data_IF_315541155158
#
_entry.id   IF_315541155158
#
_cell.length_a   1.000
_cell.length_b   1.000
_cell.length_c   1.000
_cell.angle_alpha   90.00
_cell.angle_beta   90.00
_cell.angle_gamma   90.00
#
_symmetry.space_group_name_H-M   'P 1'
#
loop_
_entity.id
_entity.type
_entity.pdbx_description
1 polymer ?
#
# COMPACT_ATOMS: atom_id res chain seq x y z
N UNK A 1 -20.55 -3.32 -6.18
CA UNK A 1 -21.51 -4.17 -7.22
C UNK A 1 -20.25 -4.34 -8.42
N UNK A 2 -19.57 -5.58 -8.63
CA UNK A 2 -18.93 -5.84 -9.99
C UNK A 2 -19.90 -5.88 -11.36
N UNK A 3 -21.34 -5.88 -10.95
CA UNK A 3 -21.83 -5.84 -12.63
C UNK A 3 -22.36 -4.48 -13.20
N UNK A 4 -22.07 -3.33 -12.12
CA UNK A 4 -22.14 -2.16 -12.41
C UNK A 4 -21.17 -1.50 -12.00
N UNK A 5 -20.13 -1.52 -11.39
CA UNK A 5 -19.23 -1.13 -10.97
C UNK A 5 -18.88 -0.08 -9.97
N UNK A 6 -20.49 0.11 -9.17
CA UNK A 6 -21.07 0.81 -8.28
C UNK A 6 -20.11 0.75 -7.03
N UNK A 7 -20.11 1.60 -6.16
CA UNK A 7 -19.76 1.11 -4.73
C UNK A 7 -20.90 1.41 -3.71
N UNK A 8 -21.19 -0.22 -3.32
CA UNK A 8 -22.26 -0.22 -2.32
C UNK A 8 -22.09 0.37 -0.87
N UNK A 9 -20.48 0.42 -0.61
CA UNK A 9 -19.98 0.63 0.99
C UNK A 9 -18.71 0.97 0.27
N UNK A 10 -18.44 2.59 1.54
CA UNK A 10 -16.45 2.27 1.68
C UNK A 10 -16.60 2.87 3.20
N UNK A 11 -15.30 2.83 3.85
CA UNK A 11 -15.22 2.91 5.10
C UNK A 11 -13.95 2.41 5.20
N UNK A 12 -12.99 2.71 6.55
CA UNK A 12 -11.93 2.03 6.99
C UNK A 12 -12.14 2.48 8.57
N UNK A 13 -11.57 1.30 9.61
CA UNK A 13 -11.18 1.34 10.86
C UNK A 13 -9.54 2.38 10.70
N UNK A 14 -9.63 3.18 12.14
CA UNK A 14 -8.57 3.79 12.30
C UNK A 14 -8.34 3.77 13.72
N UNK A 15 -6.82 3.88 14.14
CA UNK A 15 -6.46 3.50 15.42
C UNK A 15 -6.70 2.29 16.01
N UNK A 16 -6.72 1.16 15.10
CA UNK A 16 -6.57 -0.63 15.73
C UNK A 16 -5.55 -0.51 16.65
N UNK A 17 -5.75 -1.33 17.83
CA UNK A 17 -5.32 -1.45 19.34
C UNK A 17 -4.60 0.06 19.95
N UNK A 18 -5.06 0.88 19.46
CA UNK A 18 -5.02 2.16 19.86
C UNK A 18 -6.64 2.81 21.32
N UNK A 19 -6.25 3.69 22.13
CA UNK A 19 -7.51 4.16 22.57
C UNK A 19 -8.22 5.24 21.31
N UNK A 20 -9.88 4.90 21.93
CA UNK A 20 -10.34 6.05 20.91
C UNK A 20 -10.39 5.53 19.17
N UNK A 21 -10.29 4.24 18.92
CA UNK A 21 -10.06 3.68 17.84
C UNK A 21 -11.65 3.54 17.70
N UNK A 22 -12.13 3.76 15.96
CA UNK A 22 -13.00 4.20 15.50
C UNK A 22 -13.29 3.43 13.80
N UNK A 23 -14.37 3.21 13.62
CA UNK A 23 -14.87 2.91 11.99
C UNK A 23 -15.00 4.47 11.41
N UNK A 24 -14.55 4.55 10.38
CA UNK A 24 -15.17 6.48 9.64
C UNK A 24 -16.34 5.59 8.35
N UNK A 25 -17.28 5.94 7.76
CA UNK A 25 -18.01 5.18 6.67
C UNK A 25 -18.41 6.89 6.00
N UNK A 26 -18.36 6.57 4.19
CA UNK A 26 -19.23 7.06 3.76
C UNK A 26 -20.34 6.52 3.17
N UNK A 27 -22.20 7.03 3.75
CA UNK A 27 -22.80 6.56 2.84
C UNK A 27 -22.91 7.17 1.57
N UNK A 28 -24.21 6.61 0.87
CA UNK A 28 -24.54 6.75 -0.44
C UNK A 28 -24.98 8.13 -0.62
N UNK A 29 -25.39 8.67 0.13
CA UNK A 29 -25.35 10.79 0.16
C UNK A 29 -24.27 11.37 -0.21
N UNK A 30 -23.59 10.79 0.31
CA UNK A 30 -21.96 11.13 0.71
C UNK A 30 -21.59 11.57 2.32
N UNK A 31 -22.89 11.51 3.04
CA UNK A 31 -22.34 11.92 4.40
C UNK A 31 -21.29 10.85 4.93
N UNK A 32 -20.60 11.36 5.70
CA UNK A 32 -19.26 10.67 6.50
C UNK A 32 -19.91 10.88 8.04
N UNK A 33 -19.91 9.40 8.65
CA UNK A 33 -20.13 8.81 9.77
C UNK A 33 -19.03 8.24 10.08
N UNK A 34 -18.49 8.67 11.54
CA UNK A 34 -17.58 8.09 12.60
C UNK A 34 -17.82 7.32 13.40
N UNK A 35 -18.15 5.85 13.95
CA UNK A 35 -18.69 5.12 14.71
C UNK A 35 -17.60 4.59 15.94
N UNK A 36 -17.44 5.06 16.76
CA UNK A 36 -16.24 4.36 17.78
C UNK A 36 -16.27 3.13 18.07
N UNK A 37 -15.50 2.71 18.31
CA UNK A 37 -15.57 1.18 18.91
C UNK A 37 -14.09 0.70 19.68
N UNK A 38 -14.08 -0.03 20.46
CA UNK A 38 -13.03 -0.78 21.36
C UNK A 38 -12.40 -1.98 20.53
N UNK A 39 -11.75 -1.50 19.47
CA UNK A 39 -11.27 -2.60 18.06
C UNK A 39 -9.36 -2.23 18.80
N UNK A 40 -9.26 -3.53 19.27
CA UNK A 40 -7.94 -4.16 19.82
C UNK A 40 -6.82 -4.32 18.86
N UNK A 41 -8.28 -5.19 17.44
CA UNK A 41 -7.05 -5.90 16.51
C UNK A 41 -7.55 -6.23 15.14
N UNK A 42 -7.38 -6.50 14.37
CA UNK A 42 -7.64 -6.90 12.33
C UNK A 42 -8.67 -7.57 12.55
N UNK A 43 -9.15 -8.80 13.10
CA UNK A 43 -10.65 -9.46 13.24
C UNK A 43 -11.66 -8.82 13.72
N UNK A 44 -11.24 -8.08 15.02
CA UNK A 44 -12.58 -7.20 15.88
C UNK A 44 -12.78 -6.45 14.70
N UNK A 45 -11.91 -5.65 14.11
CA UNK A 45 -12.10 -4.21 13.12
C UNK A 45 -13.05 -4.84 12.04
N UNK A 46 -12.52 -6.30 11.53
CA UNK A 46 -13.69 -6.43 10.30
C UNK A 46 -14.68 -7.09 10.83
N UNK A 47 -15.00 -7.83 12.03
CA UNK A 47 -16.10 -8.00 12.60
C UNK A 47 -17.19 -6.77 12.57
N UNK A 48 -16.47 -5.62 12.88
CA UNK A 48 -17.12 -4.25 13.55
C UNK A 48 -17.87 -3.78 11.97
N UNK A 49 -17.09 -3.65 10.87
CA UNK A 49 -17.20 -3.80 9.44
C UNK A 49 -18.85 -4.34 9.15
N UNK A 50 -18.71 -5.84 9.35
CA UNK A 50 -19.66 -6.75 9.17
C UNK A 50 -20.83 -6.22 9.88
N UNK A 51 -20.76 -5.98 11.16
CA UNK A 51 -22.08 -5.41 12.19
C UNK A 51 -22.71 -4.44 11.53
N UNK A 52 -21.55 -3.21 10.93
CA UNK A 52 -22.17 -1.89 10.52
C UNK A 52 -22.90 -2.26 8.51
N UNK A 53 -22.33 -3.39 8.34
CA UNK A 53 -22.86 -3.31 7.01
C UNK A 53 -24.34 -4.69 7.02
N UNK A 54 -24.37 -5.08 8.12
CA UNK A 54 -25.77 -5.79 8.36
C UNK A 54 -26.39 -4.85 9.31
N UNK A 55 -26.17 -3.87 9.78
CA UNK A 55 -27.44 -2.98 10.65
C UNK A 55 -28.40 -2.55 9.95
N UNK A 56 -29.42 -2.03 10.53
CA UNK A 56 -30.58 -1.61 10.01
C UNK A 56 -30.22 -0.13 9.14
N UNK A 57 -29.59 0.33 10.03
CA UNK A 57 -29.43 1.81 10.13
C UNK A 57 -28.47 2.45 9.06
N UNK A 58 -27.10 1.40 8.63
CA UNK A 58 -25.71 2.08 7.81
C UNK A 58 -25.66 0.75 7.21
N UNK A 59 -26.38 -0.56 6.92
CA UNK A 59 -25.86 -1.67 6.40
C UNK A 59 -26.43 -1.27 4.87
N UNK A 60 -25.65 -2.11 4.21
CA UNK A 60 -26.00 -2.49 2.85
C UNK A 60 -26.31 -3.79 2.09
N UNK A 61 -26.10 -4.91 3.26
CA UNK A 61 -26.63 -5.83 2.48
C UNK A 61 -27.42 -6.55 4.26
N UNK A 62 -28.02 -7.66 3.61
CA UNK A 62 -28.86 -8.50 4.35
C UNK A 62 -28.46 -9.39 4.98
N UNK A 63 -27.73 -10.81 4.47
CA UNK A 63 -26.59 -11.67 5.27
C UNK A 63 -25.36 -11.35 4.10
N UNK A 64 -24.06 -12.33 5.05
CA UNK A 64 -22.56 -12.05 5.00
C UNK A 64 -22.85 -12.94 3.44
N UNK A 65 -23.38 -13.35 3.39
CA UNK A 65 -23.73 -14.87 2.25
C UNK A 65 -23.66 -13.93 0.59
N UNK A 66 -24.17 -12.48 1.19
CA UNK A 66 -24.07 -11.62 -0.09
C UNK A 66 -22.95 -11.20 -0.53
N UNK A 67 -22.02 -11.49 0.05
CA UNK A 67 -20.31 -11.52 -0.09
C UNK A 67 -19.79 -12.53 -1.36
N UNK A 68 -19.77 -12.14 -2.20
CA UNK A 68 -19.29 -13.46 -3.22
C UNK A 68 -17.75 -13.74 -3.90
N UNK A 69 -17.13 -12.54 -2.92
CA UNK A 69 -15.73 -12.63 -3.02
C UNK A 69 -14.75 -11.43 -2.10
N UNK A 70 -13.67 -11.94 -1.53
CA UNK A 70 -12.84 -10.73 -1.03
C UNK A 70 -11.35 -10.36 -1.76
N UNK A 71 -11.20 -9.36 -2.10
CA UNK A 71 -9.93 -8.83 -2.63
C UNK A 71 -8.89 -7.61 -1.53
N UNK A 72 -7.56 -8.75 -1.36
CA UNK A 72 -6.96 -8.40 -0.22
C UNK A 72 -5.79 -7.34 -0.92
N UNK A 73 -5.14 -6.05 -0.52
CA UNK A 73 -4.17 -5.70 -1.15
C UNK A 73 -2.63 -6.23 -0.16
N UNK A 74 -2.23 -6.67 -0.48
CA UNK A 74 -0.48 -6.93 -0.35
C UNK A 74 -0.03 -6.19 -0.70
N UNK A 75 0.88 -5.80 0.21
CA UNK A 75 2.39 -5.06 -0.52
C UNK A 75 3.17 -5.53 -0.98
N UNK A 76 3.84 -6.23 -0.42
CA UNK A 76 5.22 -7.15 -1.15
C UNK A 76 4.75 -8.70 -1.90
N UNK A 77 5.12 -9.19 -2.83
CA UNK A 77 4.72 -10.63 -3.67
C UNK A 77 6.25 -10.77 -3.61
N UNK A 78 7.10 -10.29 -3.47
CA UNK A 78 8.82 -10.88 -3.85
C UNK A 78 8.44 -10.96 -5.54
N UNK A 79 9.50 -11.87 -5.56
CA UNK A 79 9.53 -12.00 -7.52
C UNK A 79 8.80 -13.17 -7.66
N UNK A 80 7.81 -13.87 -6.89
CA UNK A 80 7.21 -14.61 -7.54
C UNK A 80 5.67 -14.37 -7.56
N UNK A 81 5.03 -13.53 -7.14
CA UNK A 81 3.93 -13.11 -7.45
C UNK A 81 4.37 -11.65 -8.48
N UNK A 82 3.76 -11.81 -9.64
CA UNK A 82 3.65 -11.11 -10.95
C UNK A 82 2.01 -10.75 -10.99
N UNK A 83 1.58 -11.18 -10.32
CA UNK A 83 -0.05 -11.13 -11.07
C UNK A 83 -1.18 -11.29 -9.68
N UNK A 84 -2.24 -10.72 -10.13
CA UNK A 84 -3.24 -11.13 -8.82
C UNK A 84 -3.17 -12.66 -8.67
N UNK A 85 -3.44 -13.30 -7.59
CA UNK A 85 -3.75 -14.77 -7.31
C UNK A 85 -4.68 -15.20 -6.08
N UNK A 86 -5.65 -16.54 -6.19
CA UNK A 86 -6.78 -16.54 -5.57
C UNK A 86 -5.61 -16.87 -4.68
N UNK A 87 -6.23 -16.80 -3.35
CA UNK A 87 -5.21 -16.98 -1.68
C UNK A 87 -5.80 -18.60 -1.61
N UNK A 88 -4.67 -19.17 -1.51
CA UNK A 88 -4.49 -20.87 -1.09
C UNK A 88 -3.63 -20.90 0.11
N UNK A 89 -3.17 -22.27 0.68
CA UNK A 89 -2.51 -22.32 1.68
C UNK A 89 -0.88 -21.58 1.38
N UNK A 90 -0.81 -22.91 0.17
CA UNK A 90 0.69 -22.41 -0.33
C UNK A 90 0.99 -20.99 -0.86
N UNK A 91 -0.22 -20.24 -1.13
CA UNK A 91 -0.14 -18.90 -1.27
C UNK A 91 0.17 -18.17 -0.05
N UNK A 92 -0.31 -18.38 1.19
CA UNK A 92 -0.46 -17.82 2.44
C UNK A 92 1.22 -18.29 2.78
N UNK A 93 1.75 -19.46 2.58
CA UNK A 93 3.20 -19.87 3.36
C UNK A 93 4.41 -19.15 2.17
N UNK A 94 4.04 -18.44 0.92
CA UNK A 94 4.76 -17.73 0.00
C UNK A 94 4.94 -16.26 0.30
N UNK A 95 3.66 -16.01 0.82
CA UNK A 95 3.29 -14.61 1.64
C UNK A 95 4.24 -14.46 2.85
N UNK A 96 4.00 -15.57 3.74
CA UNK A 96 4.97 -15.54 5.02
C UNK A 96 6.50 -15.33 4.55
N UNK A 97 6.88 -16.07 3.92
CA UNK A 97 8.22 -15.70 3.40
C UNK A 97 8.85 -14.24 3.13
N UNK A 98 8.08 -13.51 2.19
CA UNK A 98 7.91 -12.18 2.29
C UNK A 98 7.87 -11.23 3.35
N UNK A 99 7.31 -11.75 4.12
CA UNK A 99 7.36 -10.63 5.74
C UNK A 99 8.88 -10.60 6.03
N UNK A 100 9.81 -10.84 5.32
CA UNK A 100 11.62 -10.29 5.46
C UNK A 100 11.58 -9.29 4.95
N UNK A 101 11.15 -8.88 3.49
CA UNK A 101 10.81 -7.89 2.49
C UNK A 101 10.14 -6.62 3.07
N UNK A 102 8.78 -7.08 3.66
CA UNK A 102 7.85 -5.83 4.27
C UNK A 102 7.48 -6.20 5.63
N UNK A 103 8.39 -6.43 6.47
CA UNK A 103 7.97 -6.46 7.75
C UNK A 103 6.70 -5.85 8.98
N UNK A 104 6.61 -4.73 8.27
CA UNK A 104 5.44 -3.69 9.24
C UNK A 104 3.95 -3.79 8.23
N UNK A 105 4.12 -4.56 6.41
CA UNK A 105 2.98 -4.18 6.06
C UNK A 105 2.17 -5.74 5.74
N UNK A 106 2.99 -6.92 5.00
CA UNK A 106 2.65 -8.20 5.06
C UNK A 106 2.13 -8.83 6.33
N UNK A 107 2.38 -8.44 7.54
CA UNK A 107 1.97 -9.18 9.05
C UNK A 107 0.25 -8.91 9.09
N UNK A 108 0.12 -7.30 9.11
CA UNK A 108 -1.40 -6.80 8.99
C UNK A 108 -2.12 -7.39 7.77
N UNK A 109 -1.51 -7.76 6.77
CA UNK A 109 -2.36 -7.97 5.32
C UNK A 109 -2.70 -9.34 5.86
N UNK A 110 -1.78 -10.03 6.30
CA UNK A 110 -1.92 -11.82 6.39
C UNK A 110 -3.16 -11.91 7.78
N UNK A 111 -2.94 -11.32 9.00
CA UNK A 111 -4.24 -10.71 9.45
C UNK A 111 -5.53 -10.47 8.84
N UNK A 112 -5.95 -9.71 7.72
CA UNK A 112 -7.23 -9.36 7.38
C UNK A 112 -7.47 -10.73 6.59
N UNK A 113 -6.28 -11.32 5.93
CA UNK A 113 -6.78 -12.61 5.04
C UNK A 113 -7.29 -13.85 6.34
N UNK A 114 -6.41 -14.27 7.13
CA UNK A 114 -6.88 -14.66 8.27
C UNK A 114 -8.29 -14.69 8.96
N UNK A 115 -8.37 -13.45 9.10
CA UNK A 115 -9.84 -12.78 9.99
C UNK A 115 -10.89 -13.42 8.79
N UNK A 116 -10.72 -13.16 7.46
CA UNK A 116 -11.69 -13.69 6.60
C UNK A 116 -11.84 -14.53 6.27
N UNK A 117 -10.89 -16.15 6.45
CA UNK A 117 -10.89 -17.71 6.22
C UNK A 117 -11.66 -17.73 7.39
N UNK A 118 -11.78 -17.24 8.47
CA UNK A 118 -12.42 -17.28 10.04
C UNK A 118 -13.78 -17.06 9.79
N UNK A 119 -14.14 -15.97 8.92
CA UNK A 119 -15.69 -14.82 9.24
C UNK A 119 -16.27 -15.34 7.88
N UNK A 120 -15.56 -15.71 6.91
CA UNK A 120 -16.49 -15.82 5.36
C UNK A 120 -15.58 -17.03 4.69
N UNK A 121 -15.73 -18.63 5.37
CA UNK A 121 -14.76 -19.84 5.36
C UNK A 121 -15.30 -20.56 3.64
N UNK A 122 -16.76 -20.27 3.06
CA UNK A 122 -16.81 -20.46 1.62
C UNK A 122 -16.52 -19.40 0.65
N UNK A 123 -16.48 -17.90 1.02
CA UNK A 123 -16.26 -16.86 0.06
C UNK A 123 -14.54 -16.95 -0.30
N UNK A 124 -14.26 -16.87 -1.63
CA UNK A 124 -12.84 -16.62 -2.35
C UNK A 124 -12.02 -15.45 -2.05
N UNK A 125 -11.07 -15.96 -1.83
CA UNK A 125 -9.96 -14.84 -1.31
C UNK A 125 -8.67 -14.30 -2.33
N UNK A 126 -8.75 -13.11 -2.85
CA UNK A 126 -7.80 -12.97 -4.05
C UNK A 126 -7.05 -11.68 -3.33
N UNK A 127 -5.31 -12.14 -3.65
CA UNK A 127 -4.44 -10.98 -2.84
C UNK A 127 -4.42 -10.48 -4.01
N UNK A 128 -4.23 -9.29 -4.28
CA UNK A 128 -3.71 -8.22 -5.09
C UNK A 128 -2.21 -6.95 -4.84
N UNK A 129 -0.66 -7.78 -5.27
CA UNK A 129 0.36 -7.33 -4.97
C UNK A 129 0.28 -5.93 -5.24
N UNK A 130 0.99 -5.21 -4.84
CA UNK A 130 1.18 -3.74 -4.89
C UNK A 130 2.61 -3.64 -6.09
N UNK A 131 3.62 -4.63 -5.65
CA UNK A 131 4.73 -5.25 -6.44
C UNK A 131 4.85 -6.00 -7.90
N UNK A 132 3.97 -6.50 -8.16
CA UNK A 132 2.77 -7.03 -9.46
C UNK A 132 3.16 -6.63 -10.86
N UNK A 133 2.76 -5.09 -10.94
CA UNK A 133 2.94 -4.26 -11.96
C UNK A 133 4.14 -4.10 -12.38
N UNK A 134 5.44 -4.32 -11.14
CA UNK A 134 6.49 -3.90 -11.88
C UNK A 134 7.38 -4.56 -12.16
N UNK A 135 7.06 -6.08 -11.70
CA UNK A 135 7.54 -7.58 -12.19
C UNK A 135 8.07 -7.70 -13.72
N UNK A 136 7.71 -6.64 -14.55
CA UNK A 136 8.23 -6.36 -16.12
C UNK A 136 9.33 -5.41 -15.98
N UNK A 137 9.60 -4.44 -15.03
CA UNK A 137 11.18 -3.99 -15.17
C UNK A 137 12.52 -5.13 -15.48
N UNK A 138 13.08 -4.20 -16.41
CA UNK A 138 14.16 -5.34 -16.71
C UNK A 138 15.39 -4.92 -15.71
N UNK A 139 16.72 -6.06 -15.92
CA UNK A 139 17.13 -6.32 -15.21
C UNK A 139 18.23 -5.15 -14.45
N UNK A 140 18.68 -3.99 -15.75
CA UNK A 140 19.37 -2.75 -16.26
C UNK A 140 18.16 -1.84 -15.18
N UNK A 141 17.17 -1.96 -14.67
CA UNK A 141 16.44 -0.80 -14.15
C UNK A 141 16.25 -1.51 -12.23
N UNK A 142 16.47 -2.72 -12.28
CA UNK A 142 15.77 -3.44 -11.18
C UNK A 142 17.25 -3.74 -9.55
N UNK A 143 18.05 -3.83 -10.98
CA UNK A 143 19.34 -4.28 -10.10
C UNK A 143 20.37 -2.98 -9.76
N UNK A 144 20.53 -2.69 -8.34
CA UNK A 144 21.70 -1.76 -7.23
C UNK A 144 22.71 -2.05 -8.29
N UNK A 145 23.84 -0.93 -8.07
CA UNK A 145 25.07 -0.65 -8.14
C UNK A 145 25.61 -1.20 -6.78
N UNK A 146 25.74 -2.54 -6.35
CA UNK A 146 26.18 -3.58 -5.06
C UNK A 146 26.54 -4.53 -5.68
N UNK A 147 27.70 -5.30 -4.79
CA UNK A 147 27.80 -6.80 -5.48
C UNK A 147 27.06 -7.34 -5.71
N UNK A 148 26.94 -8.21 -6.67
CA UNK A 148 25.78 -9.02 -7.13
C UNK A 148 25.29 -10.17 -6.61
N UNK A 149 26.02 -10.54 -6.07
CA UNK A 149 26.04 -11.51 -4.61
C UNK A 149 24.72 -11.68 -3.57
N UNK A 150 25.08 -10.01 -3.78
CA UNK A 150 23.78 -9.23 -2.36
C UNK A 150 22.53 -9.59 -3.39
N UNK A 151 22.07 -9.51 -4.69
CA UNK A 151 21.07 -9.98 -5.29
C UNK A 151 20.75 -11.60 -5.65
N UNK A 152 21.73 -12.07 -5.73
CA UNK A 152 21.58 -13.39 -5.64
C UNK A 152 21.03 -14.12 -4.32
N UNK A 153 22.16 -13.60 -3.68
CA UNK A 153 21.67 -14.39 -2.20
C UNK A 153 20.45 -13.89 -1.08
N UNK A 154 20.14 -12.32 -1.52
CA UNK A 154 18.94 -11.63 -0.36
C UNK A 154 17.87 -11.65 -1.22
N UNK A 155 17.91 -11.16 -2.47
CA UNK A 155 16.83 -10.51 -3.33
C UNK A 155 16.93 -9.21 -3.44
N UNK A 156 18.27 -8.60 -2.92
CA UNK A 156 18.06 -7.01 -2.97
C UNK A 156 17.95 -6.80 -4.58
N UNK A 157 17.10 -5.68 -4.82
CA UNK A 157 16.48 -5.58 -5.69
C UNK A 157 15.46 -4.36 -6.02
N UNK A 158 15.01 -3.36 -6.66
CA UNK A 158 13.95 -2.49 -6.54
C UNK A 158 12.18 -3.48 -6.75
N UNK A 159 11.86 -3.41 -6.41
CA UNK A 159 10.17 -4.32 -6.36
C UNK A 159 9.60 -2.93 -7.06
N UNK A 160 9.35 -1.94 -6.22
CA UNK A 160 8.41 -1.01 -6.81
C UNK A 160 7.08 -1.43 -5.67
N UNK A 161 6.40 -0.10 -5.42
CA UNK A 161 5.14 -0.18 -4.85
C UNK A 161 4.19 0.53 -5.26
N UNK A 162 2.84 0.76 -5.09
CA UNK A 162 1.40 1.54 -5.89
C UNK A 162 1.05 0.49 -7.44
N UNK A 163 1.74 -0.41 -7.90
CA UNK A 163 1.99 -0.62 -8.86
C UNK A 163 0.15 -1.20 -9.25
N UNK A 164 -0.91 -0.99 -8.25
CA UNK A 164 -2.26 -1.61 -8.85
C UNK A 164 -2.66 -0.43 -8.83
N UNK A 165 -2.62 0.78 -8.22
CA UNK A 165 -2.15 1.93 -8.43
C UNK A 165 -2.04 2.68 -10.14
N UNK A 166 -0.95 2.89 -10.17
CA UNK A 166 -0.18 2.52 -11.46
C UNK A 166 -0.68 2.32 -12.88
N UNK A 167 -1.11 0.75 -11.96
CA UNK A 167 -1.72 -0.02 -13.50
C UNK A 167 -3.14 0.40 -13.23
N UNK A 168 -4.17 1.19 -13.27
CA UNK A 168 -5.60 1.39 -13.41
C UNK A 168 -5.10 2.59 -13.85
N UNK A 169 -4.59 3.39 -13.35
CA UNK A 169 -4.54 5.35 -14.05
C UNK A 169 -3.80 5.23 -14.97
N UNK A 170 -2.74 4.56 -15.50
CA UNK A 170 -2.37 4.19 -16.87
C UNK A 170 -3.26 3.86 -17.95
N UNK A 171 -3.82 2.90 -17.47
CA UNK A 171 -4.94 1.93 -18.62
C UNK A 171 -6.21 2.95 -18.78
N UNK A 172 -6.27 3.80 -17.22
CA UNK A 172 -7.40 4.51 -17.37
C UNK A 172 -7.30 5.96 -18.24
N UNK A 173 -5.91 6.12 -18.29
CA UNK A 173 -5.81 7.49 -19.12
C UNK A 173 -6.03 7.11 -20.95
N UNK A 174 -5.47 6.06 -20.91
CA UNK A 174 -5.51 5.70 -22.57
C UNK A 174 -6.96 5.53 -22.90
N UNK A 175 -7.52 4.86 -21.80
CA UNK A 175 -8.97 4.65 -22.56
C UNK A 175 -9.73 6.07 -22.28
N UNK A 176 -9.70 7.21 -21.31
CA UNK A 176 -9.97 8.47 -21.92
C UNK A 176 -9.55 9.29 -22.68
N UNK A 177 -8.56 9.24 -23.44
CA UNK A 177 -7.60 9.67 -24.69
C UNK A 177 -8.07 8.60 -25.90
N UNK A 178 -8.70 7.37 -25.66
CA UNK A 178 -8.98 6.82 -26.93
C UNK A 178 -7.74 6.49 -27.92
N UNK A 179 -6.91 6.11 -26.61
CA UNK A 179 -5.10 5.50 -27.51
C UNK A 179 -5.53 4.02 -27.27
N UNK A 180 -4.19 3.53 -27.85
CA UNK A 180 -4.24 1.97 -27.46
C UNK A 180 -2.95 2.08 -26.52
N UNK A 181 -3.07 1.42 -25.04
CA UNK A 181 -2.22 1.47 -24.33
C UNK A 181 -0.71 0.42 -24.37
N UNK A 182 -0.74 -0.39 -25.39
CA UNK A 182 0.61 -1.28 -25.77
C UNK A 182 0.91 -0.59 -26.68
N UNK A 183 0.86 0.62 -26.81
CA UNK A 183 1.61 1.76 -28.01
C UNK A 183 2.30 3.18 -27.26
N UNK A 184 1.77 3.28 -26.22
CA UNK A 184 1.96 4.37 -25.69
C UNK A 184 3.66 4.45 -24.44
N UNK A 185 3.67 5.57 -24.23
CA UNK A 185 5.12 5.97 -23.38
C UNK A 185 4.36 7.01 -22.11
N UNK A 186 4.43 6.56 -21.28
CA UNK A 186 3.61 6.93 -19.99
C UNK A 186 4.36 7.12 -18.60
N UNK A 187 4.03 7.73 -17.99
CA UNK A 187 4.08 8.61 -16.89
C UNK A 187 3.06 8.64 -15.85
N UNK A 188 3.36 8.06 -15.01
CA UNK A 188 2.07 8.10 -13.84
C UNK A 188 2.99 8.25 -12.51
N UNK A 189 2.47 9.65 -12.21
CA UNK A 189 2.64 10.26 -10.62
C UNK A 189 1.54 10.27 -9.95
N UNK A 190 1.92 8.86 -8.73
CA UNK A 190 1.00 8.74 -7.43
C UNK A 190 1.49 9.58 -6.37
N UNK A 191 0.77 10.86 -6.33
CA UNK A 191 1.07 11.64 -5.65
C UNK A 191 0.13 11.69 -4.10
N UNK A 192 0.18 11.19 -3.13
CA UNK A 192 -0.21 10.95 -1.27
C UNK A 192 0.96 10.91 -0.09
N UNK A 193 0.19 10.57 0.64
CA UNK A 193 1.21 10.28 1.83
C UNK A 193 2.26 9.72 1.43
N UNK A 194 2.04 8.61 0.90
CA UNK A 194 3.47 7.82 0.23
C UNK A 194 3.25 8.23 -1.41
N UNK A 195 4.72 8.83 -1.87
CA UNK A 195 4.80 9.26 -3.11
C UNK A 195 5.96 8.04 -4.08
N UNK A 196 5.44 7.85 -5.31
CA UNK A 196 6.08 7.15 -6.71
C UNK A 196 5.10 8.03 -7.95
N UNK A 197 6.98 7.49 -8.90
CA UNK A 197 6.85 7.63 -10.00
C UNK A 197 6.49 6.46 -10.89
N UNK A 198 6.01 6.06 -12.20
CA UNK A 198 6.36 4.91 -13.06
C UNK A 198 6.87 5.50 -14.33
N UNK A 199 7.77 4.94 -14.98
CA UNK A 199 7.84 5.06 -16.07
C UNK A 199 6.97 3.75 -16.67
N UNK A 200 6.40 3.54 -17.61
CA UNK A 200 5.31 2.56 -18.42
C UNK A 200 5.03 2.63 -19.91
N UNK A 201 6.09 1.85 -20.58
CA UNK A 201 6.45 1.55 -21.60
C UNK A 201 5.47 0.00 -22.46
N UNK A 202 4.48 0.47 -23.47
CA UNK A 202 3.74 -0.16 -24.04
C UNK A 202 3.37 -0.97 -23.23
N UNK A 203 2.62 -0.51 -22.32
CA UNK A 203 1.65 -1.81 -21.20
C UNK A 203 2.60 -1.98 -19.96
N UNK A 204 3.55 -1.94 -20.20
CA UNK A 204 4.76 -2.14 -18.77
C UNK A 204 5.49 -1.75 -17.75
N UNK A 205 5.59 -1.55 -16.72
CA UNK A 205 6.53 -0.61 -16.02
C UNK A 205 8.31 -1.15 -16.40
N UNK A 206 8.68 -0.28 -16.70
CA UNK A 206 10.05 -0.23 -17.04
C UNK A 206 11.15 0.54 -16.47
N UNK A 207 10.94 1.69 -15.46
CA UNK A 207 11.32 1.60 -14.23
C UNK A 207 9.95 2.21 -12.85
N UNK A 208 10.15 2.41 -11.76
CA UNK A 208 9.53 3.52 -10.63
C UNK A 208 10.68 3.64 -9.68
N UNK A 209 10.33 4.70 -9.34
CA UNK A 209 10.86 5.58 -8.02
C UNK A 209 11.10 4.72 -6.71
N UNK A 210 9.80 3.91 -6.19
CA UNK A 210 10.19 3.46 -5.28
C UNK A 210 11.18 2.24 -5.35
N UNK A 211 11.72 1.50 -4.10
CA UNK A 211 12.86 0.99 -4.09
C UNK A 211 12.49 -0.76 -3.94
N UNK A 212 13.62 -1.08 -3.31
CA UNK A 212 13.37 -2.85 -2.53
C UNK A 212 12.14 -1.97 -1.17
N UNK A 213 12.16 -1.55 -0.91
CA UNK A 213 11.35 -0.45 0.17
C UNK A 213 10.45 0.53 -0.47
N UNK A 214 9.60 1.27 0.46
CA UNK A 214 8.19 2.89 -0.05
C UNK A 214 9.23 3.20 0.45
N UNK A 215 10.62 3.50 0.57
CA UNK A 215 11.18 5.04 1.12
C UNK A 215 11.91 5.11 0.24
N UNK A 216 12.80 4.58 -1.32
CA UNK A 216 13.54 5.41 -1.75
C UNK A 216 12.80 6.36 -2.63
N UNK A 217 12.85 7.18 -4.02
CA UNK A 217 12.39 8.03 -4.73
C UNK A 217 11.95 9.26 -4.27
N UNK A 218 10.84 9.34 -4.12
CA UNK A 218 10.23 10.84 -3.87
C UNK A 218 10.18 11.43 -2.42
N UNK A 219 10.65 12.54 -2.31
CA UNK A 219 10.01 13.20 -0.62
C UNK A 219 8.85 12.71 -0.48
N UNK A 220 8.38 11.88 0.82
CA UNK A 220 6.69 11.91 1.15
C UNK A 220 6.34 12.66 2.30
N UNK A 221 5.28 12.48 2.95
CA UNK A 221 4.93 13.10 4.04
C UNK A 221 5.88 12.75 5.16
N UNK A 222 6.24 11.54 5.73
CA UNK A 222 7.13 11.09 6.63
C UNK A 222 8.39 10.75 6.35
N UNK A 223 8.31 10.04 5.08
CA UNK A 223 9.34 9.34 4.67
C UNK A 223 10.70 10.32 3.82
N UNK A 224 11.76 9.95 3.53
CA UNK A 224 12.40 10.75 3.43
C UNK A 224 12.80 11.23 2.03
N UNK A 225 12.74 10.08 1.39
CA UNK A 225 12.85 9.58 -0.55
C UNK A 225 14.37 9.50 -0.36
N UNK A 226 15.04 9.38 -1.37
CA UNK A 226 16.38 9.60 -2.36
C UNK A 226 17.02 10.53 -1.00
N UNK A 227 18.37 10.26 -0.37
CA UNK A 227 19.67 9.89 0.23
C UNK A 227 20.60 10.13 -0.69
N UNK A 228 22.10 10.31 -0.39
CA UNK A 228 23.33 10.06 -0.47
C UNK A 228 23.74 8.57 0.79
N UNK A 229 23.78 7.53 0.43
CA UNK A 229 23.72 6.50 1.50
C UNK A 229 25.38 6.54 2.33
N UNK A 230 26.15 7.39 2.19
CA UNK A 230 26.68 7.99 3.13
C UNK A 230 26.38 8.81 4.05
N UNK A 231 25.49 9.54 3.87
CA UNK A 231 24.40 10.47 4.95
C UNK A 231 24.30 9.41 6.01
N UNK A 232 23.30 8.49 5.52
CA UNK A 232 22.87 7.15 6.66
C UNK A 232 23.69 7.05 7.61
N UNK A 233 24.86 6.90 6.98
CA UNK A 233 26.06 5.96 7.81
C UNK A 233 26.50 7.35 8.74
N UNK A 234 26.79 8.34 8.20
CA UNK A 234 27.18 9.08 9.16
C UNK A 234 26.58 9.58 10.02
N UNK A 235 24.88 9.50 10.01
CA UNK A 235 23.94 9.93 10.89
C UNK A 235 23.89 8.52 12.20
N UNK A 236 24.22 7.43 11.81
CA UNK A 236 24.68 6.57 12.57
C UNK A 236 25.68 6.35 13.70
N UNK A 237 26.43 6.87 13.07
CA UNK A 237 27.92 6.96 13.72
C UNK A 237 27.50 8.66 14.55
N UNK A 238 27.24 9.80 14.50
CA UNK A 238 26.90 11.11 15.16
C UNK A 238 25.95 10.79 16.52
N UNK A 239 24.79 10.06 16.19
CA UNK A 239 23.49 9.90 16.54
C UNK A 239 24.01 8.91 17.60
N UNK A 240 24.71 7.63 17.03
CA UNK A 240 24.73 6.84 17.98
C UNK A 240 23.73 5.69 17.67
N UNK A 241 23.07 5.68 16.27
CA UNK A 241 21.57 4.95 16.14
C UNK A 241 22.05 3.37 15.29
N UNK A 242 21.14 2.29 15.85
CA UNK A 242 20.83 1.38 15.43
C UNK A 242 20.49 1.20 13.59
N UNK A 243 20.44 0.15 13.28
CA UNK A 243 19.56 0.01 11.72
C UNK A 243 18.11 0.11 12.28
N UNK A 244 17.68 -0.15 13.29
CA UNK A 244 16.18 0.14 13.30
C UNK A 244 15.98 1.85 13.83
N UNK A 245 16.81 1.98 14.24
CA UNK A 245 16.71 3.57 14.51
C UNK A 245 17.08 4.31 13.37
N UNK A 246 18.05 4.42 12.41
CA UNK A 246 17.88 4.53 11.15
C UNK A 246 16.39 4.30 10.25
N UNK A 247 16.15 3.28 10.52
CA UNK A 247 14.99 2.65 9.55
C UNK A 247 13.85 3.59 10.00
N UNK A 248 13.31 3.62 11.25
CA UNK A 248 12.52 4.71 12.00
C UNK A 248 12.67 6.36 11.74
N UNK A 249 13.71 6.75 11.58
CA UNK A 249 14.22 7.60 11.54
C UNK A 249 13.72 8.66 9.70
N UNK A 250 14.19 7.54 9.02
CA UNK A 250 13.78 7.62 7.46
C UNK A 250 12.19 7.39 7.07
N UNK A 251 11.50 6.25 7.86
CA UNK A 251 10.17 6.13 7.30
C UNK A 251 9.26 7.12 8.21
N UNK A 252 9.46 7.83 9.14
CA UNK A 252 8.35 8.19 10.02
C UNK A 252 8.71 9.52 10.65
N UNK A 253 9.85 10.00 10.84
CA UNK A 253 10.11 11.60 11.18
C UNK A 253 10.75 12.09 10.50
N UNK A 254 11.00 11.92 8.96
CA UNK A 254 11.90 12.51 7.66
C UNK A 254 10.52 13.33 6.97
N UNK A 255 11.18 13.21 5.39
CA UNK A 255 10.04 13.92 4.61
C UNK A 255 9.92 15.65 4.72
N UNK A 256 8.44 15.33 4.10
CA UNK A 256 7.46 16.75 4.50
C UNK A 256 7.63 17.83 5.67
N UNK A 257 7.27 16.18 6.96
CA UNK A 257 6.93 16.41 8.60
C UNK A 257 7.82 16.91 8.71
N UNK A 258 9.40 16.01 8.45
CA UNK A 258 10.91 16.25 8.69
C UNK A 258 11.83 17.82 8.87
N UNK A 259 11.49 18.21 7.46
CA UNK A 259 11.32 19.55 7.17
C UNK A 259 10.75 20.62 7.61
N UNK A 260 8.83 20.92 7.27
CA UNK A 260 8.68 21.46 8.08
C UNK A 260 8.53 21.88 9.46
N UNK A 261 8.56 20.62 10.09
CA UNK A 261 8.46 20.49 11.54
C UNK A 261 6.61 20.90 11.70
N UNK A 262 6.18 20.80 11.13
CA UNK A 262 4.53 21.17 11.11
C UNK A 262 3.84 19.92 11.38
N UNK A 263 3.76 18.98 10.07
CA UNK A 263 2.73 17.79 9.22
C UNK A 263 3.19 17.36 8.69
N UNK A 264 2.76 15.95 8.06
CA UNK A 264 3.27 15.05 6.96
C UNK A 264 1.93 15.35 5.83
N UNK A 265 0.38 16.17 6.11
CA UNK A 265 -0.43 16.61 5.41
C UNK A 265 -0.25 18.06 5.02
N UNK A 266 -0.27 17.29 3.65
CA UNK A 266 0.03 18.57 2.95
C UNK A 266 -1.01 20.39 2.93
N UNK A 267 -2.06 19.39 3.42
CA UNK A 267 -3.32 20.47 3.51
C UNK A 267 -2.90 21.55 4.35
N UNK A 268 -2.42 20.70 5.53
CA UNK A 268 -1.96 21.76 7.22
C UNK A 268 -0.27 22.41 6.53
N UNK A 269 0.51 21.94 5.45
CA UNK A 269 1.22 23.16 4.89
C UNK A 269 0.69 24.07 4.09
N UNK A 270 -0.31 23.92 3.26
CA UNK A 270 -0.64 24.58 2.49
C UNK A 270 -1.09 26.15 3.29
N UNK A 271 -1.75 25.83 4.67
CA UNK A 271 -2.36 26.69 5.39
C UNK A 271 -1.06 27.15 6.52
N UNK A 272 0.00 26.48 6.82
CA UNK A 272 1.43 27.13 7.39
C UNK A 272 1.89 27.95 6.72
N UNK A 273 1.77 27.90 5.33
CA UNK A 273 2.37 28.50 4.36
C UNK A 273 1.67 30.22 4.22
N UNK A 274 0.47 29.79 4.23
CA UNK A 274 -0.41 31.39 4.22
C UNK A 274 -0.21 31.74 5.52
N UNK A 275 0.48 31.43 6.45
CA UNK A 275 0.06 32.67 7.79
C UNK A 275 1.69 32.79 7.91
N UNK A 276 2.47 32.46 7.58
CA UNK A 276 3.66 33.24 7.58
C UNK A 276 4.21 33.83 6.72
#
# INVERSE_FOLDING_TARGET
>A
DMRSNEVIAQGGVEKIGMKGSFLKLSLPDGQKVQLEGEILEHRAGIEYIFGVMLSEKYGCIRSLDEIDAVGHRVVHGGERFNKSVLITEEVIEMLKECIELAPLHNPPNLKGIYAIQELLPHTPQVSVFDTAFHQTMPDYAYVYGLPYSLYEKYGIRRYGFHGTSHRYVSKRACEFLNVPYESQRIITAHIGNGVSITAIKNGKSVDTSMGMTPVEGLMMGTRSGDLDPGVISYIMEKEHMSASGISTLLNKFSGVLGISGISSDMREIEVGIKEN
#
